data_IF_627153599355
#
_entry.id   IF_627153599355
#
_cell.length_a   1.000
_cell.length_b   1.000
_cell.length_c   1.000
_cell.angle_alpha   90.00
_cell.angle_beta   90.00
_cell.angle_gamma   90.00
#
_symmetry.space_group_name_H-M   'P 1'
#
loop_
_entity.id
_entity.type
_entity.pdbx_description
1 polymer ?
2 non-polymer ?
3 water ?
#
# COMPACT_ATOMS: atom_id res chain seq x y z
N UNK A 27 15.42 -2.07 -18.18
CA UNK A 27 14.74 -3.37 -18.19
C UNK A 27 14.33 -3.78 -16.79
N UNK A 28 14.53 -2.89 -15.82
CA UNK A 28 14.02 -3.09 -14.48
C UNK A 28 12.74 -2.29 -14.35
N UNK A 29 11.62 -2.97 -14.09
CA UNK A 29 10.33 -2.29 -13.99
C UNK A 29 10.08 -1.73 -12.60
N UNK A 30 9.63 -0.48 -12.52
CA UNK A 30 9.32 0.11 -11.24
C UNK A 30 7.87 0.60 -11.17
N UNK A 31 7.22 0.35 -10.03
CA UNK A 31 5.90 0.88 -9.76
C UNK A 31 5.99 1.74 -8.52
N UNK A 32 5.68 3.02 -8.68
CA UNK A 32 5.90 3.97 -7.61
C UNK A 32 4.60 4.66 -7.22
N UNK A 33 4.42 4.80 -5.90
CA UNK A 33 3.38 5.59 -5.31
C UNK A 33 4.02 6.67 -4.48
N UNK A 34 3.65 7.91 -4.76
CA UNK A 34 4.25 9.05 -4.11
C UNK A 34 3.16 9.91 -3.47
N UNK A 35 3.33 10.19 -2.18
CA UNK A 35 2.41 11.05 -1.46
C UNK A 35 2.92 12.49 -1.46
N UNK A 36 2.05 13.41 -1.88
CA UNK A 36 2.36 14.83 -1.97
C UNK A 36 1.35 15.69 -1.22
N UNK A 37 1.84 16.82 -0.71
CA UNK A 37 1.01 17.91 -0.25
C UNK A 37 1.30 19.04 -1.22
N UNK A 38 0.25 19.58 -1.87
CA UNK A 38 0.45 20.65 -2.85
C UNK A 38 1.32 21.80 -2.33
N UNK A 39 1.25 22.08 -1.04
CA UNK A 39 1.98 23.21 -0.47
C UNK A 39 3.47 22.93 -0.29
N UNK A 40 3.86 21.66 -0.26
CA UNK A 40 5.23 21.29 0.09
C UNK A 40 6.25 21.43 -1.04
N UNK A 41 7.26 22.29 -0.85
CA UNK A 41 8.27 22.53 -1.90
C UNK A 41 9.08 21.28 -2.22
N UNK A 42 9.26 20.40 -1.24
CA UNK A 42 10.09 19.22 -1.40
C UNK A 42 9.36 18.12 -2.16
N UNK A 43 8.11 17.88 -1.78
CA UNK A 43 7.25 17.01 -2.57
C UNK A 43 7.22 17.47 -4.00
N UNK A 44 7.30 18.78 -4.21
CA UNK A 44 7.16 19.31 -5.57
C UNK A 44 8.38 18.96 -6.41
N UNK A 45 9.55 19.29 -5.88
CA UNK A 45 10.79 19.01 -6.56
C UNK A 45 10.95 17.51 -6.80
N UNK A 46 10.71 16.72 -5.77
CA UNK A 46 10.90 15.28 -5.90
C UNK A 46 9.83 14.68 -6.81
N UNK A 47 8.59 15.20 -6.76
CA UNK A 47 7.61 14.72 -7.74
C UNK A 47 8.01 15.10 -9.18
N UNK A 48 8.55 16.30 -9.40
CA UNK A 48 8.97 16.70 -10.75
C UNK A 48 10.14 15.81 -11.21
N UNK A 49 11.05 15.54 -10.29
CA UNK A 49 12.16 14.63 -10.56
C UNK A 49 11.66 13.25 -11.00
N UNK A 50 10.70 12.68 -10.28
CA UNK A 50 10.25 11.33 -10.66
C UNK A 50 9.54 11.33 -12.02
N UNK A 51 8.92 12.46 -12.38
CA UNK A 51 8.32 12.60 -13.71
C UNK A 51 9.43 12.70 -14.78
N UNK A 52 10.55 13.33 -14.43
CA UNK A 52 11.74 13.29 -15.28
C UNK A 52 12.23 11.84 -15.42
N UNK A 53 12.21 11.11 -14.31
CA UNK A 53 12.68 9.74 -14.30
C UNK A 53 11.82 8.87 -15.23
N UNK A 54 10.51 9.14 -15.25
CA UNK A 54 9.60 8.41 -16.13
C UNK A 54 10.05 8.38 -17.58
N UNK A 55 10.76 9.42 -18.01
CA UNK A 55 11.13 9.54 -19.41
C UNK A 55 12.40 8.78 -19.74
N UNK A 56 13.24 8.51 -18.74
CA UNK A 56 14.50 7.82 -19.00
C UNK A 56 14.59 6.45 -18.32
N UNK A 57 13.58 6.08 -17.53
CA UNK A 57 13.54 4.75 -16.92
C UNK A 57 12.16 4.14 -17.05
N UNK A 58 12.07 2.82 -16.95
CA UNK A 58 10.79 2.13 -17.01
C UNK A 58 10.05 2.28 -15.68
N UNK A 59 9.55 3.49 -15.44
CA UNK A 59 8.94 3.86 -14.16
C UNK A 59 7.51 4.35 -14.30
N UNK A 60 6.60 3.73 -13.56
CA UNK A 60 5.22 4.15 -13.50
C UNK A 60 4.94 4.84 -12.16
N UNK A 61 4.43 6.07 -12.22
CA UNK A 61 4.19 6.87 -11.03
C UNK A 61 2.71 7.06 -10.75
N UNK A 62 2.30 6.82 -9.51
CA UNK A 62 0.91 7.07 -9.12
C UNK A 62 0.90 7.99 -7.90
N UNK A 63 0.19 9.11 -8.01
CA UNK A 63 0.19 10.09 -6.94
C UNK A 63 -0.92 9.85 -5.94
N UNK A 64 -0.71 10.30 -4.71
CA UNK A 64 -1.71 10.25 -3.64
C UNK A 64 -1.54 11.51 -2.83
N UNK A 65 -2.64 12.08 -2.41
CA UNK A 65 -2.56 13.37 -1.76
C UNK A 65 -2.54 13.16 -0.26
N UNK A 66 -1.70 13.95 0.41
CA UNK A 66 -1.67 13.99 1.86
C UNK A 66 -1.81 15.46 2.28
N UNK A 67 -2.16 15.69 3.55
CA UNK A 67 -2.03 17.02 4.13
C UNK A 67 -0.99 17.00 5.26
N UNK A 68 0.05 17.82 5.11
CA UNK A 68 1.04 17.96 6.18
C UNK A 68 0.43 18.64 7.42
N UNK A 69 -0.53 19.53 7.20
CA UNK A 69 -1.19 20.21 8.31
C UNK A 69 -2.00 19.23 9.15
N UNK A 70 -2.62 18.26 8.49
CA UNK A 70 -3.38 17.24 9.20
C UNK A 70 -2.45 16.25 9.88
N UNK A 71 -1.36 15.90 9.23
CA UNK A 71 -0.37 15.01 9.85
C UNK A 71 0.11 15.58 11.18
N UNK A 72 0.54 16.84 11.17
CA UNK A 72 1.06 17.46 12.38
C UNK A 72 -0.02 17.96 13.32
N UNK A 73 -1.27 17.60 13.04
CA UNK A 73 -2.38 17.99 13.91
C UNK A 73 -2.17 17.46 15.33
N UNK A 74 -1.48 16.33 15.42
CA UNK A 74 -1.28 15.65 16.71
C UNK A 74 -0.18 16.31 17.51
N UNK A 75 0.86 16.78 16.83
CA UNK A 75 1.95 17.50 17.48
C UNK A 75 1.41 18.77 18.16
N UNK A 76 1.85 18.99 19.40
CA UNK A 76 1.39 20.14 20.16
C UNK A 76 2.49 21.18 20.32
N UNK A 77 2.48 22.17 19.43
CA UNK A 77 3.35 23.34 19.55
C UNK A 77 2.48 24.60 19.59
N UNK A 78 2.15 25.05 20.80
CA UNK A 78 1.18 26.13 20.97
C UNK A 78 1.62 27.45 20.33
N UNK A 79 2.93 27.66 20.19
CA UNK A 79 3.46 28.91 19.64
C UNK A 79 3.26 29.06 18.13
N UNK A 80 2.81 27.98 17.48
CA UNK A 80 2.58 28.00 16.04
C UNK A 80 1.10 28.13 15.68
N UNK A 81 0.25 28.13 16.70
CA UNK A 81 -1.20 28.18 16.52
C UNK A 81 -1.74 29.45 15.87
N UNK A 82 -1.19 30.60 16.26
CA UNK A 82 -1.58 31.89 15.69
C UNK A 82 -1.50 31.87 14.16
N UNK A 83 -0.51 31.16 13.65
CA UNK A 83 -0.16 31.22 12.23
C UNK A 83 -0.93 30.24 11.38
N UNK A 84 -1.05 29.01 11.87
CA UNK A 84 -1.67 27.94 11.10
C UNK A 84 -3.12 28.26 10.76
N UNK A 85 -3.78 28.96 11.66
CA UNK A 85 -5.21 29.22 11.51
C UNK A 85 -5.52 30.33 10.51
N UNK A 86 -4.52 31.14 10.17
CA UNK A 86 -4.66 32.13 9.10
C UNK A 86 -3.94 31.67 7.84
N UNK A 87 -3.18 30.60 7.95
CA UNK A 87 -2.46 30.03 6.81
C UNK A 87 -3.38 29.16 5.96
N UNK A 88 -4.29 28.46 6.62
CA UNK A 88 -5.23 27.56 5.95
C UNK A 88 -4.51 26.52 5.09
N UNK A 89 -3.41 25.98 5.63
CA UNK A 89 -2.54 25.07 4.90
C UNK A 89 -3.21 23.76 4.51
N UNK A 90 -4.34 23.47 5.17
CA UNK A 90 -5.13 22.29 4.84
C UNK A 90 -5.90 22.45 3.53
N UNK A 91 -6.07 23.70 3.10
CA UNK A 91 -6.94 24.02 1.97
C UNK A 91 -6.70 23.27 0.67
N UNK A 92 -5.48 23.40 0.10
CA UNK A 92 -5.22 22.77 -1.21
C UNK A 92 -5.37 21.25 -1.19
N UNK A 93 -4.86 20.60 -0.14
CA UNK A 93 -4.98 19.15 0.00
C UNK A 93 -6.44 18.69 0.06
N UNK A 94 -7.28 19.52 0.67
CA UNK A 94 -8.69 19.20 0.81
C UNK A 94 -9.40 19.24 -0.53
N UNK A 95 -9.09 20.26 -1.31
CA UNK A 95 -9.65 20.39 -2.65
C UNK A 95 -9.22 19.23 -3.53
N UNK A 96 -7.93 18.91 -3.48
CA UNK A 96 -7.41 17.90 -4.38
C UNK A 96 -8.02 16.54 -4.05
N UNK A 97 -8.19 16.22 -2.77
CA UNK A 97 -8.77 14.91 -2.45
C UNK A 97 -10.25 14.92 -2.79
N UNK A 98 -10.92 16.06 -2.61
CA UNK A 98 -12.32 16.17 -3.01
C UNK A 98 -12.44 15.97 -4.51
N UNK A 99 -11.47 16.49 -5.26
CA UNK A 99 -11.45 16.31 -6.70
C UNK A 99 -11.30 14.85 -7.06
N UNK A 100 -10.38 14.17 -6.40
CA UNK A 100 -10.16 12.76 -6.67
C UNK A 100 -11.41 11.92 -6.43
N UNK A 101 -12.09 12.17 -5.31
CA UNK A 101 -13.30 11.44 -4.98
C UNK A 101 -14.35 11.55 -6.06
N UNK A 102 -14.38 12.70 -6.74
CA UNK A 102 -15.41 12.96 -7.74
C UNK A 102 -14.98 12.49 -9.12
N UNK A 103 -13.68 12.36 -9.35
CA UNK A 103 -13.20 12.02 -10.69
C UNK A 103 -12.19 10.86 -10.76
N UNK A 104 -11.78 10.35 -9.61
CA UNK A 104 -10.76 9.31 -9.57
C UNK A 104 -9.36 9.90 -9.71
N UNK A 105 -8.36 9.01 -9.64
CA UNK A 105 -6.95 9.37 -9.57
C UNK A 105 -6.38 10.07 -10.80
N UNK A 106 -7.07 9.96 -11.92
CA UNK A 106 -6.59 10.55 -13.17
C UNK A 106 -6.50 12.07 -13.05
N UNK A 107 -7.17 12.61 -12.06
CA UNK A 107 -7.26 14.06 -11.92
C UNK A 107 -6.13 14.61 -11.03
N UNK A 108 -5.40 13.74 -10.35
CA UNK A 108 -4.39 14.19 -9.40
C UNK A 108 -3.21 14.88 -10.07
N UNK A 109 -2.65 14.22 -11.08
CA UNK A 109 -1.47 14.75 -11.76
C UNK A 109 -1.76 16.11 -12.44
N UNK A 110 -2.81 16.21 -13.27
CA UNK A 110 -3.01 17.56 -13.84
C UNK A 110 -3.35 18.64 -12.80
N UNK A 111 -4.11 18.30 -11.76
CA UNK A 111 -4.50 19.30 -10.77
C UNK A 111 -3.32 19.72 -9.89
N UNK A 112 -2.43 18.76 -9.62
CA UNK A 112 -1.24 18.99 -8.81
C UNK A 112 -0.26 19.91 -9.55
N UNK A 113 0.00 19.57 -10.80
CA UNK A 113 0.87 20.35 -11.64
C UNK A 113 0.35 21.79 -11.75
N UNK A 114 -0.95 21.97 -11.94
CA UNK A 114 -1.51 23.32 -12.08
C UNK A 114 -1.34 24.12 -10.78
N UNK A 115 -1.54 23.47 -9.65
CA UNK A 115 -1.34 24.15 -8.37
C UNK A 115 0.12 24.42 -8.12
N UNK A 116 0.95 23.40 -8.31
CA UNK A 116 2.36 23.47 -7.98
C UNK A 116 3.11 24.50 -8.77
N UNK A 117 2.84 24.60 -10.07
CA UNK A 117 3.47 25.62 -10.89
C UNK A 117 3.24 27.01 -10.28
N UNK A 118 2.03 27.22 -9.77
CA UNK A 118 1.66 28.51 -9.17
C UNK A 118 2.31 28.71 -7.81
N UNK A 119 2.11 27.75 -6.91
CA UNK A 119 2.59 27.88 -5.55
C UNK A 119 4.12 27.94 -5.49
N UNK A 120 4.75 27.15 -6.34
CA UNK A 120 6.18 26.98 -6.27
C UNK A 120 6.95 27.75 -7.36
N UNK A 121 6.78 27.38 -8.62
CA UNK A 121 7.53 28.02 -9.69
C UNK A 121 7.27 29.52 -9.72
N UNK A 122 6.03 29.92 -9.45
CA UNK A 122 5.63 31.32 -9.59
C UNK A 122 5.45 32.01 -8.24
N UNK A 123 5.70 31.28 -7.15
CA UNK A 123 5.63 31.82 -5.79
C UNK A 123 4.29 32.52 -5.51
N UNK A 124 3.20 31.83 -5.83
CA UNK A 124 1.87 32.40 -5.62
C UNK A 124 1.28 31.84 -4.34
N UNK A 125 1.26 32.65 -3.28
CA UNK A 125 0.83 32.20 -1.97
C UNK A 125 -0.61 32.60 -1.66
N UNK A 126 -1.30 33.17 -2.64
CA UNK A 126 -2.74 33.37 -2.52
C UNK A 126 -3.46 32.08 -2.90
N UNK A 127 -3.72 31.25 -1.91
CA UNK A 127 -4.22 29.90 -2.14
C UNK A 127 -5.65 29.87 -2.70
N UNK A 128 -6.47 30.83 -2.30
CA UNK A 128 -7.80 30.99 -2.92
C UNK A 128 -7.64 31.11 -4.43
N UNK A 129 -6.71 31.96 -4.85
CA UNK A 129 -6.44 32.16 -6.27
C UNK A 129 -5.90 30.91 -6.93
N UNK A 130 -4.92 30.28 -6.29
CA UNK A 130 -4.28 29.08 -6.81
C UNK A 130 -5.31 27.98 -7.00
N UNK A 131 -6.17 27.80 -6.00
CA UNK A 131 -7.20 26.78 -6.07
C UNK A 131 -8.21 27.11 -7.17
N UNK A 132 -8.68 28.35 -7.19
CA UNK A 132 -9.71 28.75 -8.14
C UNK A 132 -9.22 28.58 -9.58
N UNK A 133 -8.01 29.06 -9.85
CA UNK A 133 -7.44 29.00 -11.18
C UNK A 133 -7.06 27.56 -11.59
N UNK A 134 -6.57 26.76 -10.64
CA UNK A 134 -6.15 25.40 -10.96
C UNK A 134 -7.33 24.48 -11.26
N UNK A 135 -8.40 24.61 -10.48
CA UNK A 135 -9.65 23.91 -10.80
C UNK A 135 -10.12 24.25 -12.21
N UNK A 136 -10.07 25.53 -12.55
CA UNK A 136 -10.56 25.98 -13.85
C UNK A 136 -9.68 25.44 -14.99
N UNK A 137 -8.36 25.58 -14.86
CA UNK A 137 -7.41 24.99 -15.79
C UNK A 137 -7.67 23.52 -16.08
N UNK A 138 -8.20 22.79 -15.11
CA UNK A 138 -8.37 21.35 -15.27
C UNK A 138 -9.84 20.96 -15.52
N UNK A 139 -10.69 21.94 -15.80
CA UNK A 139 -12.06 21.65 -16.16
C UNK A 139 -12.92 21.07 -15.04
N UNK A 140 -12.52 21.29 -13.80
CA UNK A 140 -13.26 20.77 -12.66
C UNK A 140 -14.30 21.80 -12.21
N UNK A 141 -15.34 21.37 -11.47
CA UNK A 141 -16.35 22.37 -11.10
C UNK A 141 -15.79 23.37 -10.08
N UNK A 142 -16.13 24.65 -10.26
CA UNK A 142 -15.63 25.72 -9.39
C UNK A 142 -16.03 25.47 -7.95
N UNK A 143 -17.18 24.84 -7.78
CA UNK A 143 -17.70 24.44 -6.47
C UNK A 143 -16.68 23.69 -5.59
N UNK A 144 -15.80 22.89 -6.18
CA UNK A 144 -14.85 22.08 -5.39
C UNK A 144 -13.93 22.94 -4.50
N UNK A 145 -13.84 24.23 -4.82
CA UNK A 145 -13.01 25.17 -4.06
C UNK A 145 -13.48 25.30 -2.61
N UNK A 146 -14.80 25.17 -2.41
CA UNK A 146 -15.39 25.21 -1.08
C UNK A 146 -14.88 24.11 -0.12
N UNK A 147 -14.26 23.05 -0.66
CA UNK A 147 -13.77 21.97 0.18
C UNK A 147 -12.59 22.42 1.05
N UNK A 148 -11.95 23.50 0.65
CA UNK A 148 -10.85 24.05 1.45
C UNK A 148 -11.31 24.43 2.86
N UNK A 149 -12.56 24.87 2.96
CA UNK A 149 -13.10 25.38 4.21
C UNK A 149 -13.92 24.31 4.95
N UNK A 150 -14.04 23.14 4.33
CA UNK A 150 -14.82 22.06 4.91
C UNK A 150 -13.91 21.01 5.53
N UNK A 151 -14.35 20.39 6.61
CA UNK A 151 -13.54 19.35 7.23
C UNK A 151 -14.01 17.96 6.84
N UNK A 152 -14.94 17.90 5.88
CA UNK A 152 -15.62 16.66 5.51
C UNK A 152 -14.70 15.62 4.85
N UNK A 153 -13.53 16.05 4.37
CA UNK A 153 -12.62 15.13 3.70
C UNK A 153 -11.40 14.82 4.56
N UNK A 154 -11.41 15.32 5.79
CA UNK A 154 -10.24 15.19 6.64
C UNK A 154 -9.96 13.74 6.98
N UNK A 155 -11.02 12.96 7.21
CA UNK A 155 -10.86 11.54 7.51
C UNK A 155 -10.33 10.78 6.31
N UNK A 156 -10.81 11.11 5.11
CA UNK A 156 -10.23 10.56 3.90
C UNK A 156 -8.73 10.84 3.85
N UNK A 157 -8.35 12.06 4.19
CA UNK A 157 -6.95 12.46 4.18
C UNK A 157 -6.15 11.68 5.21
N UNK A 158 -6.71 11.49 6.41
CA UNK A 158 -6.03 10.69 7.43
C UNK A 158 -5.86 9.26 6.97
N UNK A 159 -6.85 8.77 6.22
CA UNK A 159 -6.80 7.44 5.63
C UNK A 159 -5.66 7.33 4.64
N UNK A 160 -5.52 8.36 3.80
CA UNK A 160 -4.44 8.41 2.83
C UNK A 160 -3.09 8.36 3.55
N UNK A 161 -3.03 8.97 4.74
CA UNK A 161 -1.80 9.07 5.52
C UNK A 161 -1.40 7.71 6.05
N UNK A 162 -2.34 6.99 6.63
CA UNK A 162 -2.07 5.64 7.12
C UNK A 162 -1.58 4.72 5.99
N UNK A 163 -2.11 4.94 4.80
CA UNK A 163 -1.69 4.14 3.64
C UNK A 163 -0.24 4.44 3.25
N UNK A 164 0.15 5.70 3.27
CA UNK A 164 1.49 6.10 2.87
C UNK A 164 2.56 5.98 3.94
N UNK A 165 2.18 6.25 5.19
CA UNK A 165 3.11 6.30 6.32
C UNK A 165 3.11 5.04 7.18
N UNK A 166 4.28 4.47 7.38
CA UNK A 166 4.48 3.43 8.39
C UNK A 166 5.97 3.28 8.63
N UNK A 172 7.37 11.70 9.49
CA UNK A 172 6.70 11.85 8.20
C UNK A 172 7.64 12.40 7.14
N UNK A 173 7.57 11.82 5.95
CA UNK A 173 8.47 12.21 4.88
C UNK A 173 7.90 13.14 3.82
N UNK A 174 8.77 13.99 3.27
CA UNK A 174 8.38 14.95 2.26
C UNK A 174 9.30 14.83 1.04
N UNK A 175 8.89 14.03 0.04
CA UNK A 175 7.68 13.21 0.05
C UNK A 175 7.91 11.82 0.61
N UNK A 176 6.82 11.07 0.72
CA UNK A 176 6.85 9.65 1.02
C UNK A 176 6.60 8.87 -0.26
N UNK A 177 7.41 7.84 -0.48
CA UNK A 177 7.47 7.12 -1.73
C UNK A 177 7.49 5.62 -1.45
N UNK A 178 6.60 4.88 -2.12
CA UNK A 178 6.67 3.43 -2.12
C UNK A 178 7.09 3.01 -3.50
N UNK A 179 8.17 2.25 -3.62
CA UNK A 179 8.53 1.70 -4.91
C UNK A 179 8.80 0.20 -4.78
N UNK A 180 8.13 -0.59 -5.61
CA UNK A 180 8.38 -2.02 -5.69
C UNK A 180 8.37 -2.73 -4.34
N UNK A 181 7.42 -2.36 -3.48
CA UNK A 181 7.27 -3.03 -2.20
C UNK A 181 8.04 -2.41 -1.05
N UNK A 182 8.96 -1.49 -1.34
CA UNK A 182 9.70 -0.82 -0.27
C UNK A 182 9.34 0.68 -0.15
N UNK A 183 9.47 1.22 1.05
CA UNK A 183 9.09 2.60 1.30
C UNK A 183 10.31 3.44 1.69
N UNK A 184 10.27 4.73 1.35
CA UNK A 184 11.29 5.64 1.82
C UNK A 184 10.83 7.09 1.82
N UNK A 185 11.54 7.90 2.60
CA UNK A 185 11.30 9.33 2.67
C UNK A 185 12.34 10.04 1.81
N UNK A 186 11.89 10.93 0.94
CA UNK A 186 12.82 11.57 0.03
C UNK A 186 12.83 10.92 -1.34
N UNK A 187 13.93 11.05 -2.08
CA UNK A 187 15.13 11.83 -1.73
C UNK A 187 14.81 13.30 -1.64
N UNK A 188 15.34 13.94 -0.61
CA UNK A 188 15.19 15.37 -0.47
C UNK A 188 16.17 16.02 -1.43
N UNK A 189 15.64 16.71 -2.44
CA UNK A 189 16.48 17.41 -3.41
C UNK A 189 16.12 18.90 -3.46
N UNK A 190 17.13 19.76 -3.58
CA UNK A 190 16.89 21.21 -3.55
C UNK A 190 16.76 21.78 -4.96
N UNK A 191 16.97 20.92 -5.93
CA UNK A 191 16.85 21.28 -7.33
C UNK A 191 16.33 20.05 -8.08
N UNK A 192 15.65 20.30 -9.20
CA UNK A 192 15.10 19.22 -10.01
C UNK A 192 16.11 18.73 -11.04
N UNK A 193 16.61 17.50 -10.86
CA UNK A 193 17.50 16.85 -11.84
C UNK A 193 16.73 16.49 -13.10
N UNK A 194 17.37 16.61 -14.25
CA UNK A 194 16.70 16.40 -15.53
C UNK A 194 17.33 15.24 -16.30
N UNK A 195 16.54 14.63 -17.19
CA UNK A 195 17.04 13.63 -18.10
C UNK A 195 17.81 12.50 -17.46
N UNK A 196 18.95 12.14 -18.05
CA UNK A 196 19.71 10.98 -17.59
C UNK A 196 20.26 11.19 -16.19
N UNK A 197 20.59 12.43 -15.86
CA UNK A 197 21.04 12.72 -14.50
C UNK A 197 19.97 12.33 -13.50
N UNK A 198 18.71 12.64 -13.84
CA UNK A 198 17.59 12.28 -12.99
C UNK A 198 17.53 10.77 -12.83
N UNK A 199 17.79 10.06 -13.93
CA UNK A 199 17.75 8.60 -13.93
C UNK A 199 18.86 7.99 -13.10
N UNK A 200 20.08 8.50 -13.25
CA UNK A 200 21.23 7.97 -12.51
C UNK A 200 21.00 8.11 -11.00
N UNK A 201 20.29 9.16 -10.60
CA UNK A 201 19.98 9.38 -9.20
C UNK A 201 18.86 8.46 -8.76
N UNK A 202 17.99 8.11 -9.71
CA UNK A 202 16.94 7.13 -9.43
C UNK A 202 17.60 5.77 -9.14
N UNK A 203 18.49 5.37 -10.03
CA UNK A 203 19.18 4.10 -9.91
C UNK A 203 19.87 4.00 -8.55
N UNK A 204 20.57 5.06 -8.15
CA UNK A 204 21.29 5.07 -6.88
C UNK A 204 20.33 5.06 -5.70
N UNK A 205 19.29 5.88 -5.77
CA UNK A 205 18.31 5.93 -4.69
C UNK A 205 17.69 4.56 -4.46
N UNK A 206 17.37 3.86 -5.55
CA UNK A 206 16.64 2.62 -5.42
C UNK A 206 17.56 1.49 -4.99
N UNK A 207 18.84 1.62 -5.30
CA UNK A 207 19.81 0.64 -4.84
C UNK A 207 19.84 0.65 -3.32
N UNK A 208 19.91 1.83 -2.73
CA UNK A 208 19.92 1.94 -1.28
C UNK A 208 18.60 1.47 -0.69
N UNK A 209 17.50 1.93 -1.28
CA UNK A 209 16.16 1.59 -0.82
C UNK A 209 15.87 0.11 -0.89
N UNK A 210 16.39 -0.55 -1.93
CA UNK A 210 16.14 -1.98 -2.13
C UNK A 210 16.86 -2.82 -1.08
N UNK A 211 17.90 -2.26 -0.46
CA UNK A 211 18.59 -2.93 0.62
C UNK A 211 17.81 -2.82 1.91
N UNK A 212 17.22 -3.93 2.38
CA UNK A 212 16.32 -3.91 3.53
C UNK A 212 17.00 -3.42 4.82
N UNK A 213 18.32 -3.44 4.87
CA UNK A 213 18.99 -2.98 6.08
C UNK A 213 19.61 -1.58 5.91
N UNK A 214 19.16 -0.86 4.88
CA UNK A 214 19.54 0.54 4.76
C UNK A 214 18.52 1.42 5.45
N UNK A 215 18.97 2.39 6.23
CA UNK A 215 18.02 3.28 6.87
C UNK A 215 18.20 4.78 6.58
N UNK A 216 19.43 5.23 6.33
CA UNK A 216 19.62 6.67 6.22
C UNK A 216 20.93 7.10 5.56
N UNK A 217 20.85 8.20 4.81
CA UNK A 217 21.99 8.90 4.23
C UNK A 217 21.60 10.37 4.15
N UNK A 218 22.30 11.23 4.88
CA UNK A 218 21.88 12.64 4.99
C UNK A 218 23.04 13.58 5.21
N UNK A 219 22.81 14.86 4.92
CA UNK A 219 23.69 15.93 5.40
C UNK A 219 22.85 17.16 5.60
N UNK A 220 23.34 18.14 6.36
CA UNK A 220 22.55 19.35 6.61
C UNK A 220 22.24 20.06 5.31
N UNK A 221 20.99 20.47 5.17
CA UNK A 221 20.54 21.17 3.99
C UNK A 221 21.02 22.62 4.02
N UNK A 222 21.77 23.01 2.99
CA UNK A 222 22.39 24.32 2.92
C UNK A 222 21.77 25.24 1.85
N UNK A 223 20.78 24.74 1.13
CA UNK A 223 20.18 25.48 0.03
C UNK A 223 18.67 25.54 0.13
N UNK A 224 18.09 26.68 -0.26
CA UNK A 224 16.64 26.74 -0.40
C UNK A 224 16.22 25.92 -1.62
N UNK A 225 14.97 25.44 -1.64
CA UNK A 225 14.51 24.77 -2.87
C UNK A 225 14.50 25.73 -4.06
N UNK A 226 14.99 25.26 -5.21
CA UNK A 226 14.95 26.01 -6.46
C UNK A 226 14.14 25.22 -7.48
N UNK A 227 13.34 25.91 -8.29
CA UNK A 227 12.32 25.24 -9.10
C UNK A 227 12.53 25.27 -10.61
N UNK A 228 13.58 25.94 -11.08
CA UNK A 228 13.83 26.01 -12.52
C UNK A 228 14.14 24.61 -13.07
N UNK B 30 -3.39 -13.05 21.91
CA UNK B 30 -2.58 -13.71 20.87
C UNK B 30 -2.60 -12.93 19.56
N UNK B 31 -1.43 -12.79 18.95
CA UNK B 31 -1.32 -12.20 17.62
C UNK B 31 -1.04 -13.29 16.59
N UNK B 32 -2.00 -13.53 15.70
CA UNK B 32 -1.84 -14.55 14.64
C UNK B 32 -1.51 -13.91 13.30
N UNK B 33 -0.55 -14.50 12.59
CA UNK B 33 -0.17 -14.02 11.26
C UNK B 33 -0.27 -15.16 10.27
N UNK B 34 -0.84 -14.88 9.09
CA UNK B 34 -1.00 -15.91 8.08
C UNK B 34 -0.59 -15.39 6.70
N UNK B 35 0.21 -16.17 5.98
CA UNK B 35 0.64 -15.81 4.61
C UNK B 35 -0.30 -16.46 3.58
N UNK B 36 -0.68 -15.71 2.55
CA UNK B 36 -1.65 -16.23 1.56
C UNK B 36 -1.32 -15.90 0.12
N UNK B 37 -1.56 -16.89 -0.75
CA UNK B 37 -1.68 -16.69 -2.19
C UNK B 37 -3.17 -16.81 -2.47
N UNK B 38 -3.76 -15.79 -3.10
CA UNK B 38 -5.20 -15.86 -3.36
C UNK B 38 -5.62 -17.15 -4.08
N UNK B 39 -4.72 -17.77 -4.83
CA UNK B 39 -5.05 -18.98 -5.59
C UNK B 39 -5.05 -20.28 -4.78
N UNK B 40 -4.42 -20.28 -3.61
CA UNK B 40 -4.34 -21.49 -2.77
C UNK B 40 -5.62 -21.75 -1.96
N UNK B 41 -6.27 -22.91 -2.21
CA UNK B 41 -7.48 -23.31 -1.49
C UNK B 41 -7.22 -23.59 -0.01
N UNK B 42 -6.02 -24.08 0.31
CA UNK B 42 -5.68 -24.37 1.70
C UNK B 42 -5.49 -23.08 2.52
N UNK B 43 -4.69 -22.14 1.99
CA UNK B 43 -4.65 -20.79 2.56
C UNK B 43 -6.03 -20.22 2.79
N UNK B 44 -6.92 -20.42 1.83
CA UNK B 44 -8.26 -19.83 1.89
C UNK B 44 -9.04 -20.42 3.06
N UNK B 45 -9.15 -21.75 3.07
CA UNK B 45 -9.85 -22.42 4.16
C UNK B 45 -9.24 -22.08 5.52
N UNK B 46 -7.91 -22.12 5.62
CA UNK B 46 -7.27 -21.80 6.90
C UNK B 46 -7.44 -20.33 7.29
N UNK B 47 -7.43 -19.43 6.31
CA UNK B 47 -7.69 -18.03 6.62
C UNK B 47 -9.12 -17.84 7.11
N UNK B 48 -10.09 -18.52 6.50
CA UNK B 48 -11.47 -18.38 6.97
C UNK B 48 -11.58 -18.94 8.39
N UNK B 49 -10.87 -20.03 8.65
CA UNK B 49 -10.86 -20.61 9.98
C UNK B 49 -10.37 -19.61 11.01
N UNK B 50 -9.20 -19.00 10.72
CA UNK B 50 -8.61 -17.98 11.57
C UNK B 50 -9.63 -16.87 11.87
N UNK B 51 -10.37 -16.48 10.85
CA UNK B 51 -11.44 -15.49 11.02
C UNK B 51 -12.57 -15.98 11.91
N UNK B 52 -12.94 -17.26 11.82
CA UNK B 52 -13.89 -17.82 12.77
C UNK B 52 -13.33 -17.75 14.18
N UNK B 53 -12.07 -18.16 14.32
CA UNK B 53 -11.36 -18.16 15.61
C UNK B 53 -11.40 -16.78 16.27
N UNK B 54 -11.18 -15.77 15.45
CA UNK B 54 -11.15 -14.38 15.88
C UNK B 54 -12.45 -13.93 16.58
N UNK B 55 -13.54 -14.63 16.30
CA UNK B 55 -14.83 -14.28 16.87
C UNK B 55 -15.03 -14.89 18.26
N UNK B 56 -14.38 -16.01 18.52
CA UNK B 56 -14.65 -16.74 19.75
C UNK B 56 -13.40 -16.88 20.63
N UNK B 57 -12.33 -16.19 20.24
CA UNK B 57 -11.08 -16.14 21.01
C UNK B 57 -10.47 -14.75 20.93
N UNK B 58 -9.64 -14.41 21.91
CA UNK B 58 -8.95 -13.13 21.91
C UNK B 58 -7.71 -13.20 21.02
N UNK B 59 -7.94 -13.12 19.71
CA UNK B 59 -6.89 -13.32 18.72
C UNK B 59 -6.86 -12.18 17.70
N UNK B 60 -5.69 -11.58 17.54
CA UNK B 60 -5.53 -10.52 16.55
C UNK B 60 -4.89 -11.08 15.29
N UNK B 61 -5.54 -10.82 14.15
CA UNK B 61 -5.18 -11.43 12.87
C UNK B 61 -4.53 -10.48 11.87
N UNK B 62 -3.45 -10.91 11.25
CA UNK B 62 -2.78 -10.14 10.22
C UNK B 62 -2.44 -11.03 9.03
N UNK B 63 -2.91 -10.65 7.85
CA UNK B 63 -2.61 -11.40 6.62
C UNK B 63 -1.41 -10.79 5.88
N UNK B 64 -0.72 -11.63 5.11
CA UNK B 64 0.42 -11.20 4.29
C UNK B 64 0.35 -11.96 2.98
N UNK B 65 0.40 -11.23 1.87
CA UNK B 65 0.29 -11.83 0.55
C UNK B 65 1.63 -12.33 0.05
N UNK B 66 1.62 -13.41 -0.70
CA UNK B 66 2.79 -13.94 -1.36
C UNK B 66 2.32 -14.72 -2.55
N UNK B 67 3.26 -15.19 -3.36
CA UNK B 67 2.93 -15.99 -4.54
C UNK B 67 3.56 -17.36 -4.48
N UNK B 68 2.73 -18.39 -4.58
CA UNK B 68 3.22 -19.77 -4.62
C UNK B 68 4.00 -20.05 -5.88
N UNK B 69 3.63 -19.36 -6.97
CA UNK B 69 4.31 -19.48 -8.25
C UNK B 69 5.72 -18.99 -8.13
N UNK B 70 5.87 -17.93 -7.33
CA UNK B 70 7.17 -17.31 -7.14
C UNK B 70 8.00 -18.16 -6.19
N UNK B 71 7.34 -18.72 -5.18
CA UNK B 71 7.99 -19.65 -4.26
C UNK B 71 8.60 -20.82 -5.03
N UNK B 72 7.92 -21.24 -6.08
CA UNK B 72 8.36 -22.39 -6.88
C UNK B 72 9.01 -21.98 -8.21
N UNK B 73 10.24 -21.47 -8.14
CA UNK B 73 10.95 -21.01 -9.33
C UNK B 73 12.09 -21.95 -9.70
N UNK B 88 -1.28 -16.07 -16.10
CA UNK B 88 -0.20 -16.47 -15.19
C UNK B 88 -0.72 -16.57 -13.77
N UNK B 89 -0.15 -17.51 -13.01
CA UNK B 89 -0.53 -17.69 -11.62
C UNK B 89 -0.02 -16.53 -10.74
N UNK B 90 0.93 -15.76 -11.26
CA UNK B 90 1.44 -14.58 -10.57
C UNK B 90 0.40 -13.48 -10.40
N UNK B 91 -0.65 -13.52 -11.22
CA UNK B 91 -1.55 -12.38 -11.37
C UNK B 91 -2.19 -11.80 -10.12
N UNK B 92 -3.03 -12.60 -9.44
CA UNK B 92 -3.74 -12.13 -8.24
C UNK B 92 -2.84 -11.61 -7.11
N UNK B 93 -1.77 -12.34 -6.80
CA UNK B 93 -0.84 -11.94 -5.73
C UNK B 93 -0.19 -10.59 -6.06
N UNK B 94 0.23 -10.42 -7.30
CA UNK B 94 0.77 -9.14 -7.75
C UNK B 94 -0.22 -7.99 -7.53
N UNK B 95 -1.49 -8.21 -7.88
CA UNK B 95 -2.51 -7.17 -7.77
C UNK B 95 -2.78 -6.84 -6.31
N UNK B 96 -2.80 -7.87 -5.47
CA UNK B 96 -3.04 -7.65 -4.06
C UNK B 96 -1.88 -6.82 -3.41
N UNK B 97 -0.63 -7.16 -3.70
CA UNK B 97 0.50 -6.42 -3.09
C UNK B 97 0.61 -5.01 -3.70
N UNK B 98 0.19 -4.84 -4.95
CA UNK B 98 0.11 -3.49 -5.55
C UNK B 98 -0.94 -2.69 -4.81
N UNK B 99 -2.05 -3.34 -4.49
CA UNK B 99 -3.13 -2.67 -3.77
C UNK B 99 -2.63 -2.24 -2.40
N UNK B 100 -1.93 -3.16 -1.72
CA UNK B 100 -1.34 -2.86 -0.42
C UNK B 100 -0.34 -1.70 -0.51
N UNK B 101 0.50 -1.68 -1.53
CA UNK B 101 1.48 -0.61 -1.67
C UNK B 101 0.80 0.74 -1.81
N UNK B 102 -0.37 0.74 -2.46
CA UNK B 102 -1.10 1.99 -2.69
C UNK B 102 -2.03 2.34 -1.53
N UNK B 103 -2.57 1.33 -0.84
CA UNK B 103 -3.62 1.57 0.15
C UNK B 103 -3.32 1.14 1.57
N UNK B 104 -2.19 0.46 1.78
CA UNK B 104 -1.85 -0.02 3.10
C UNK B 104 -2.45 -1.38 3.39
N UNK B 105 -2.05 -1.93 4.53
CA UNK B 105 -2.35 -3.32 4.88
C UNK B 105 -3.84 -3.55 5.12
N UNK B 106 -4.58 -2.49 5.39
CA UNK B 106 -6.00 -2.64 5.67
C UNK B 106 -6.78 -3.17 4.45
N UNK B 107 -6.15 -3.13 3.29
CA UNK B 107 -6.81 -3.54 2.06
C UNK B 107 -6.71 -5.05 1.85
N UNK B 108 -5.75 -5.68 2.51
CA UNK B 108 -5.50 -7.12 2.33
C UNK B 108 -6.75 -7.94 2.62
N UNK B 109 -7.34 -7.78 3.81
CA UNK B 109 -8.48 -8.58 4.19
C UNK B 109 -9.66 -8.47 3.21
N UNK B 110 -10.12 -7.24 2.86
CA UNK B 110 -11.29 -7.25 1.97
C UNK B 110 -10.97 -7.70 0.53
N UNK B 111 -9.81 -7.33 0.00
CA UNK B 111 -9.51 -7.70 -1.38
C UNK B 111 -9.31 -9.21 -1.49
N UNK B 112 -8.73 -9.79 -0.45
CA UNK B 112 -8.50 -11.24 -0.40
C UNK B 112 -9.84 -11.97 -0.35
N UNK B 113 -10.73 -11.52 0.52
CA UNK B 113 -12.04 -12.14 0.68
C UNK B 113 -12.81 -12.11 -0.65
N UNK B 114 -12.80 -10.95 -1.32
CA UNK B 114 -13.48 -10.77 -2.60
C UNK B 114 -12.95 -11.73 -3.67
N UNK B 115 -11.63 -11.90 -3.72
CA UNK B 115 -11.03 -12.81 -4.69
C UNK B 115 -11.29 -14.28 -4.34
N UNK B 116 -11.24 -14.60 -3.05
CA UNK B 116 -11.30 -15.98 -2.61
C UNK B 116 -12.69 -16.55 -2.80
N UNK B 117 -13.71 -15.74 -2.52
CA UNK B 117 -15.10 -16.12 -2.74
C UNK B 117 -15.31 -16.54 -4.20
N UNK B 118 -14.71 -15.76 -5.11
CA UNK B 118 -14.80 -16.03 -6.53
C UNK B 118 -13.99 -17.25 -6.91
N UNK B 119 -12.73 -17.27 -6.51
CA UNK B 119 -11.83 -18.33 -6.94
C UNK B 119 -12.20 -19.70 -6.36
N UNK B 120 -12.60 -19.71 -5.09
CA UNK B 120 -12.80 -20.97 -4.41
C UNK B 120 -14.27 -21.31 -4.23
N UNK B 121 -15.02 -20.46 -3.52
CA UNK B 121 -16.43 -20.76 -3.27
C UNK B 121 -17.21 -20.91 -4.57
N UNK B 122 -16.92 -20.04 -5.53
CA UNK B 122 -17.63 -20.04 -6.81
C UNK B 122 -16.83 -20.69 -7.94
N UNK B 123 -15.67 -21.25 -7.63
CA UNK B 123 -14.84 -21.98 -8.61
C UNK B 123 -14.59 -21.21 -9.91
N UNK B 124 -14.21 -19.94 -9.80
CA UNK B 124 -13.97 -19.09 -10.96
C UNK B 124 -12.48 -19.01 -11.30
N UNK B 125 -12.09 -19.67 -12.38
CA UNK B 125 -10.67 -19.77 -12.72
C UNK B 125 -10.26 -18.67 -13.69
N UNK B 126 -11.23 -17.88 -14.11
CA UNK B 126 -11.00 -16.79 -15.05
C UNK B 126 -10.33 -15.61 -14.34
N UNK B 127 -9.02 -15.68 -14.21
CA UNK B 127 -8.28 -14.76 -13.33
C UNK B 127 -8.38 -13.29 -13.75
N UNK B 128 -8.36 -13.03 -15.06
CA UNK B 128 -8.57 -11.66 -15.54
C UNK B 128 -9.86 -11.09 -14.94
N UNK B 129 -10.93 -11.86 -15.09
CA UNK B 129 -12.26 -11.52 -14.61
C UNK B 129 -12.34 -11.40 -13.09
N UNK B 130 -11.72 -12.35 -12.37
CA UNK B 130 -11.71 -12.30 -10.91
C UNK B 130 -11.08 -11.02 -10.38
N UNK B 131 -9.90 -10.69 -10.91
CA UNK B 131 -9.17 -9.49 -10.52
C UNK B 131 -9.99 -8.24 -10.74
N UNK B 132 -10.54 -8.12 -11.95
CA UNK B 132 -11.33 -6.97 -12.32
C UNK B 132 -12.54 -6.78 -11.41
N UNK B 133 -13.33 -7.82 -11.22
CA UNK B 133 -14.53 -7.73 -10.39
C UNK B 133 -14.20 -7.59 -8.90
N UNK B 134 -13.09 -8.16 -8.46
CA UNK B 134 -12.69 -8.06 -7.06
C UNK B 134 -12.19 -6.66 -6.73
N UNK B 135 -11.44 -6.07 -7.65
CA UNK B 135 -11.04 -4.68 -7.49
C UNK B 135 -12.30 -3.81 -7.42
N UNK B 136 -13.29 -4.13 -8.24
CA UNK B 136 -14.51 -3.34 -8.31
C UNK B 136 -15.34 -3.53 -7.04
N UNK B 137 -15.45 -4.79 -6.56
CA UNK B 137 -16.17 -5.05 -5.32
C UNK B 137 -15.63 -4.25 -4.13
N UNK B 138 -14.33 -3.99 -4.11
CA UNK B 138 -13.71 -3.40 -2.94
C UNK B 138 -13.45 -1.90 -3.11
N UNK B 139 -14.03 -1.30 -4.15
CA UNK B 139 -13.91 0.12 -4.37
C UNK B 139 -12.51 0.60 -4.66
N UNK B 140 -11.69 -0.28 -5.23
CA UNK B 140 -10.30 0.05 -5.53
C UNK B 140 -10.17 0.47 -6.99
N UNK B 141 -9.12 1.23 -7.32
CA UNK B 141 -9.02 1.68 -8.72
C UNK B 141 -8.78 0.49 -9.66
N UNK B 142 -9.52 0.46 -10.76
CA UNK B 142 -9.48 -0.62 -11.76
C UNK B 142 -8.09 -0.78 -12.36
N UNK B 143 -7.32 0.30 -12.35
CA UNK B 143 -5.97 0.33 -12.90
C UNK B 143 -5.01 -0.65 -12.22
N UNK B 144 -5.32 -1.04 -10.98
CA UNK B 144 -4.44 -1.93 -10.25
C UNK B 144 -4.31 -3.28 -10.96
N UNK B 145 -5.31 -3.61 -11.79
CA UNK B 145 -5.31 -4.87 -12.55
C UNK B 145 -4.03 -5.04 -13.36
N UNK B 146 -3.56 -3.95 -13.95
CA UNK B 146 -2.36 -3.94 -14.79
C UNK B 146 -1.13 -4.53 -14.09
N UNK B 147 -1.17 -4.58 -12.76
CA UNK B 147 -0.03 -5.09 -11.98
C UNK B 147 0.19 -6.59 -12.18
N UNK B 148 -0.85 -7.29 -12.61
CA UNK B 148 -0.73 -8.72 -12.88
C UNK B 148 0.32 -9.01 -13.95
N UNK B 149 0.52 -8.04 -14.86
CA UNK B 149 1.44 -8.25 -15.99
C UNK B 149 2.78 -7.57 -15.78
N UNK B 150 3.03 -7.13 -14.54
CA UNK B 150 4.28 -6.46 -14.20
C UNK B 150 5.07 -7.27 -13.18
N UNK B 151 6.40 -7.25 -13.27
CA UNK B 151 7.23 -7.98 -12.31
C UNK B 151 7.83 -7.09 -11.22
N UNK B 152 7.42 -5.82 -11.22
CA UNK B 152 7.95 -4.81 -10.28
C UNK B 152 7.77 -5.17 -8.82
N UNK B 153 6.74 -5.95 -8.49
CA UNK B 153 6.47 -6.32 -7.11
C UNK B 153 6.96 -7.72 -6.77
N UNK B 154 7.64 -8.38 -7.70
CA UNK B 154 8.06 -9.78 -7.49
C UNK B 154 9.14 -9.93 -6.39
N UNK B 155 10.03 -8.96 -6.23
CA UNK B 155 10.99 -9.01 -5.11
C UNK B 155 10.28 -8.84 -3.79
N UNK B 156 9.25 -8.00 -3.79
CA UNK B 156 8.49 -7.79 -2.57
C UNK B 156 7.75 -9.06 -2.16
N UNK B 157 7.22 -9.78 -3.15
CA UNK B 157 6.50 -11.04 -2.88
C UNK B 157 7.49 -12.09 -2.37
N UNK B 158 8.72 -12.08 -2.89
CA UNK B 158 9.78 -12.95 -2.39
C UNK B 158 10.10 -12.65 -0.93
N UNK B 159 10.27 -11.37 -0.62
CA UNK B 159 10.63 -10.98 0.73
C UNK B 159 9.52 -11.42 1.68
N UNK B 160 8.29 -11.37 1.20
CA UNK B 160 7.14 -11.74 2.01
C UNK B 160 7.10 -13.23 2.35
N UNK B 161 7.34 -14.09 1.36
CA UNK B 161 7.23 -15.52 1.64
C UNK B 161 8.45 -15.98 2.43
N UNK B 162 9.59 -15.34 2.24
CA UNK B 162 10.74 -15.60 3.09
C UNK B 162 10.48 -15.18 4.55
N UNK B 163 9.82 -14.05 4.75
CA UNK B 163 9.49 -13.62 6.11
C UNK B 163 8.53 -14.63 6.77
N UNK B 164 7.62 -15.19 5.99
CA UNK B 164 6.67 -16.14 6.55
C UNK B 164 7.21 -17.53 6.71
N UNK B 165 7.88 -18.04 5.68
CA UNK B 165 8.19 -19.47 5.56
C UNK B 165 9.56 -19.87 6.08
N UNK B 166 10.53 -18.96 6.01
CA UNK B 166 11.85 -19.26 6.55
C UNK B 166 11.85 -19.68 8.03
N UNK B 167 10.98 -19.09 8.86
CA UNK B 167 10.98 -19.57 10.26
C UNK B 167 10.42 -20.98 10.46
N UNK B 168 9.55 -21.43 9.55
CA UNK B 168 9.01 -22.78 9.61
C UNK B 168 10.11 -23.79 9.30
N UNK B 169 11.19 -23.31 8.68
CA UNK B 169 12.36 -24.12 8.42
C UNK B 169 12.68 -24.29 6.95
N UNK B 170 13.47 -25.30 6.63
CA UNK B 170 13.93 -25.51 5.26
C UNK B 170 12.79 -25.94 4.33
N UNK B 171 11.99 -26.91 4.76
CA UNK B 171 10.92 -27.46 3.92
C UNK B 171 9.95 -26.39 3.41
N UNK B 172 9.29 -26.68 2.29
CA UNK B 172 8.24 -25.80 1.79
C UNK B 172 6.89 -26.44 2.06
N UNK B 173 5.87 -25.60 2.23
CA UNK B 173 4.53 -26.08 2.55
C UNK B 173 3.51 -24.96 2.47
N UNK B 174 2.28 -25.26 2.90
CA UNK B 174 1.19 -24.30 2.88
C UNK B 174 0.00 -24.83 3.68
N UNK B 175 -0.63 -23.97 4.49
CA UNK B 175 -0.36 -22.53 4.63
C UNK B 175 0.57 -22.18 5.78
N UNK B 176 1.22 -21.03 5.68
CA UNK B 176 2.11 -20.58 6.73
C UNK B 176 1.37 -19.69 7.75
N UNK B 177 1.44 -20.09 9.01
CA UNK B 177 0.82 -19.40 10.14
C UNK B 177 1.85 -19.15 11.25
N UNK B 178 1.90 -17.94 11.80
CA UNK B 178 2.74 -17.65 12.97
C UNK B 178 1.86 -17.24 14.14
N UNK B 179 2.18 -17.70 15.34
CA UNK B 179 1.46 -17.26 16.53
C UNK B 179 2.38 -16.89 17.66
N UNK B 180 2.44 -15.61 17.99
CA UNK B 180 3.32 -15.08 19.01
C UNK B 180 4.75 -15.53 18.76
N UNK B 181 5.11 -15.59 17.49
CA UNK B 181 6.43 -16.01 17.07
C UNK B 181 6.41 -17.36 16.38
N UNK B 182 5.87 -18.37 17.08
CA UNK B 182 5.95 -19.76 16.65
C UNK B 182 5.39 -20.00 15.25
N UNK B 183 6.28 -20.33 14.31
CA UNK B 183 5.90 -20.57 12.93
C UNK B 183 5.65 -22.06 12.66
N UNK B 184 4.51 -22.35 12.04
CA UNK B 184 4.18 -23.71 11.62
C UNK B 184 3.51 -23.70 10.24
N UNK B 185 3.52 -24.85 9.57
CA UNK B 185 2.68 -25.09 8.39
C UNK B 185 1.34 -25.66 8.85
N UNK B 186 0.24 -24.98 8.55
CA UNK B 186 -1.07 -25.50 8.89
C UNK B 186 -1.71 -24.75 10.04
N UNK B 187 -2.81 -25.30 10.59
CA UNK B 187 -3.44 -26.58 10.26
C UNK B 187 -3.95 -26.63 8.85
N UNK B 188 -3.58 -27.70 8.13
CA UNK B 188 -4.19 -27.96 6.84
C UNK B 188 -5.61 -28.52 7.06
N UNK B 189 -6.60 -27.81 6.55
CA UNK B 189 -8.00 -28.19 6.76
C UNK B 189 -8.77 -28.26 5.45
N UNK B 190 -9.52 -29.34 5.23
CA UNK B 190 -10.28 -29.49 3.99
C UNK B 190 -11.68 -28.91 4.08
N UNK B 191 -12.04 -28.41 5.25
CA UNK B 191 -13.32 -27.74 5.46
C UNK B 191 -13.14 -26.66 6.52
N UNK B 192 -13.93 -25.59 6.42
CA UNK B 192 -13.84 -24.46 7.35
C UNK B 192 -14.64 -24.72 8.63
N UNK B 193 -13.94 -24.89 9.77
CA UNK B 193 -14.67 -25.08 11.03
C UNK B 193 -15.27 -23.75 11.52
N UNK B 194 -16.41 -23.80 12.20
CA UNK B 194 -17.16 -22.61 12.58
C UNK B 194 -17.34 -22.46 14.09
N UNK B 195 -17.39 -21.22 14.55
CA UNK B 195 -17.71 -20.92 15.94
C UNK B 195 -16.82 -21.58 16.98
N UNK B 196 -17.44 -22.18 17.97
CA UNK B 196 -16.70 -22.72 19.10
C UNK B 196 -15.82 -23.89 18.67
N UNK B 197 -16.30 -24.65 17.68
CA UNK B 197 -15.53 -25.76 17.12
C UNK B 197 -14.25 -25.26 16.50
N UNK B 198 -14.32 -24.14 15.79
CA UNK B 198 -13.15 -23.53 15.20
C UNK B 198 -12.18 -23.11 16.30
N UNK B 199 -12.72 -22.65 17.41
CA UNK B 199 -11.94 -22.21 18.55
C UNK B 199 -11.20 -23.36 19.23
N UNK B 200 -11.88 -24.48 19.43
CA UNK B 200 -11.25 -25.65 20.06
C UNK B 200 -10.07 -26.13 19.23
N UNK B 201 -10.24 -26.10 17.92
CA UNK B 201 -9.15 -26.47 17.03
C UNK B 201 -7.99 -25.50 17.20
N UNK B 202 -8.31 -24.23 17.40
CA UNK B 202 -7.30 -23.21 17.68
C UNK B 202 -6.56 -23.49 19.00
N UNK B 203 -7.33 -23.73 20.07
CA UNK B 203 -6.76 -24.07 21.37
C UNK B 203 -5.77 -25.23 21.26
N UNK B 204 -6.17 -26.29 20.56
CA UNK B 204 -5.32 -27.47 20.41
C UNK B 204 -4.06 -27.15 19.61
N UNK B 205 -4.23 -26.55 18.43
CA UNK B 205 -3.11 -26.07 17.63
C UNK B 205 -2.13 -25.24 18.46
N UNK B 206 -2.68 -24.35 19.30
CA UNK B 206 -1.86 -23.53 20.16
C UNK B 206 -1.05 -24.33 21.17
N UNK B 207 -1.68 -25.33 21.77
CA UNK B 207 -1.02 -26.15 22.77
C UNK B 207 0.17 -26.87 22.15
N UNK B 208 -0.03 -27.46 20.97
CA UNK B 208 1.03 -28.18 20.29
C UNK B 208 2.15 -27.27 19.80
N UNK B 209 1.77 -26.18 19.14
CA UNK B 209 2.74 -25.21 18.64
C UNK B 209 3.58 -24.62 19.78
N UNK B 210 2.98 -24.51 20.97
CA UNK B 210 3.68 -23.97 22.13
C UNK B 210 4.71 -24.94 22.72
N UNK B 211 4.62 -26.23 22.37
CA UNK B 211 5.58 -27.20 22.89
C UNK B 211 6.78 -27.29 21.96
N UNK B 212 7.96 -26.84 22.44
CA UNK B 212 9.09 -26.63 21.52
C UNK B 212 9.68 -27.91 20.92
N UNK B 213 9.24 -29.09 21.38
CA UNK B 213 9.73 -30.35 20.81
C UNK B 213 8.66 -31.11 20.04
N UNK B 214 7.59 -30.41 19.65
CA UNK B 214 6.59 -31.01 18.77
C UNK B 214 6.89 -30.56 17.35
N UNK B 215 6.80 -31.47 16.39
CA UNK B 215 7.11 -31.05 15.02
C UNK B 215 6.08 -31.45 13.96
N UNK B 216 5.25 -32.45 14.24
CA UNK B 216 4.33 -32.93 13.21
C UNK B 216 3.17 -33.75 13.76
N UNK B 217 2.01 -33.57 13.14
CA UNK B 217 0.83 -34.41 13.34
C UNK B 217 0.09 -34.39 12.03
N UNK B 218 -0.10 -35.55 11.45
CA UNK B 218 -0.43 -35.62 10.04
C UNK B 218 -1.32 -36.82 9.81
N UNK B 219 -2.09 -36.75 8.74
CA UNK B 219 -2.94 -37.86 8.33
C UNK B 219 -3.08 -37.81 6.81
N UNK B 220 -3.16 -38.98 6.19
CA UNK B 220 -3.32 -39.06 4.74
C UNK B 220 -4.54 -38.27 4.26
N UNK B 221 -4.33 -37.40 3.27
CA UNK B 221 -5.39 -36.56 2.74
C UNK B 221 -6.42 -37.36 1.95
N UNK B 222 -7.66 -37.36 2.43
CA UNK B 222 -8.75 -38.13 1.85
C UNK B 222 -9.63 -37.31 0.91
N UNK B 223 -9.80 -36.04 1.24
CA UNK B 223 -10.78 -35.18 0.59
C UNK B 223 -10.17 -34.03 -0.19
N UNK B 224 -10.90 -33.54 -1.20
CA UNK B 224 -10.55 -32.23 -1.75
C UNK B 224 -11.00 -31.12 -0.80
N UNK B 225 -10.52 -29.88 -1.01
CA UNK B 225 -11.07 -28.77 -0.23
C UNK B 225 -12.56 -28.60 -0.49
N UNK B 226 -13.33 -28.28 0.55
CA UNK B 226 -14.70 -27.81 0.36
C UNK B 226 -14.87 -26.46 1.06
N UNK B 227 -15.66 -25.58 0.47
CA UNK B 227 -15.69 -24.20 0.89
C UNK B 227 -17.02 -23.77 1.48
N UNK B 228 -18.00 -24.66 1.45
CA UNK B 228 -19.28 -24.38 2.09
C UNK B 228 -19.11 -24.38 3.61
#
# INVERSE_FOLDING_TARGET
MAHHHHHHMGTLEAQTQGPGSMPEKASVKYQADLWFDPLCPWCWITSRWILEVEKVRDVEVHFHVMSLAILNENREDLTENYLENITKAWGPARVVIAAEQANGASVLDPLYTAMGIRIHNEDNKNLDEVIKRSLADTGLPAELAAAAQSNAYDDALRESHHAGMDPVGDDVGTPTVHVNGVAFFGPVLSKIPRGEEAGKLWDASLTLAAYPHFFELKRTRTEPPQFA
MAHHHHHHMGTLEAQTQGPGSMPEKASVKYQADLWFDPLCPWCWITSRWILEVEKVRDVEVHFHVMSLAILNENREDLTENYLENITKAWGPARVVIAAEQANGASVLDPLYTAMGIRIHNEDNKNLDEVIKRSLADTGLPAELAAAAQSNAYDDALRESHHAGMDPVGDDVGTPTVHVNGVAFFGPVLSKIPRGEEAGKLWDASLTLAAYPHFFELKRTRTEPPQFA
#
